data_IF_245722094094
#
_entry.id   IF_245722094094
#
_cell.length_a   1.000
_cell.length_b   1.000
_cell.length_c   1.000
_cell.angle_alpha   90.00
_cell.angle_beta   90.00
_cell.angle_gamma   90.00
#
_symmetry.space_group_name_H-M   'P 1'
#
loop_
_entity.id
_entity.type
_entity.pdbx_description
1 polymer ?
#
# COMPACT_ATOMS: atom_id res chain seq x y z
N UNK A 1 -11.33 -25.48 -39.61
CA UNK A 1 -11.72 -23.90 -39.06
C UNK A 1 -10.26 -23.71 -38.07
N UNK A 2 -9.20 -23.36 -38.77
CA UNK A 2 -7.91 -23.02 -38.17
C UNK A 2 -6.94 -22.08 -39.10
N UNK A 3 -7.37 -21.78 -40.35
CA UNK A 3 -6.80 -21.34 -41.35
C UNK A 3 -6.88 -19.94 -41.56
N UNK A 4 -8.76 -19.11 -41.17
CA UNK A 4 -9.04 -18.36 -41.32
C UNK A 4 -8.58 -16.74 -40.34
N UNK A 5 -8.93 -17.70 -39.16
CA UNK A 5 -8.33 -16.47 -37.81
C UNK A 5 -6.57 -15.91 -37.83
N UNK A 6 -5.48 -16.98 -38.96
CA UNK A 6 -4.73 -16.30 -39.12
C UNK A 6 -4.43 -14.97 -40.38
N UNK A 7 -5.43 -15.04 -41.15
CA UNK A 7 -5.26 -13.93 -42.54
C UNK A 7 -5.85 -12.56 -41.72
N UNK A 8 -7.19 -12.71 -41.14
CA UNK A 8 -7.75 -11.11 -40.18
C UNK A 8 -6.38 -10.93 -39.29
N UNK A 9 -5.62 -11.46 -39.24
CA UNK A 9 -4.23 -10.95 -37.85
C UNK A 9 -3.62 -9.86 -39.03
N UNK A 10 -3.22 -10.56 -40.19
CA UNK A 10 -2.45 -10.03 -40.59
C UNK A 10 -2.53 -8.83 -41.78
N UNK A 11 -4.03 -7.95 -41.57
CA UNK A 11 -4.25 -7.00 -42.47
C UNK A 11 -4.86 -5.83 -41.57
N UNK A 12 -4.75 -5.86 -40.10
CA UNK A 12 -5.01 -5.07 -38.71
C UNK A 12 -3.71 -4.59 -38.51
N UNK A 13 -2.55 -4.46 -38.88
CA UNK A 13 -1.41 -4.00 -38.39
C UNK A 13 -1.33 -3.39 -39.44
N UNK A 14 -2.28 -2.04 -39.32
CA UNK A 14 -2.18 -0.64 -39.75
C UNK A 14 -0.62 0.08 -39.23
N UNK A 15 0.42 0.63 -39.67
CA UNK A 15 1.31 1.24 -39.17
C UNK A 15 1.30 2.25 -38.47
N UNK A 16 2.37 2.03 -37.19
CA UNK A 16 2.19 3.30 -36.21
C UNK A 16 2.88 4.44 -37.38
N UNK A 17 1.89 5.46 -37.32
CA UNK A 17 1.82 6.86 -37.47
C UNK A 17 3.72 7.19 -37.19
N UNK A 18 4.64 7.99 -38.18
CA UNK A 18 5.94 8.17 -38.47
C UNK A 18 5.99 8.92 -36.99
N UNK A 19 6.66 8.31 -35.81
CA UNK A 19 8.00 8.44 -34.79
C UNK A 19 8.89 8.75 -36.13
N UNK A 20 9.38 10.09 -35.68
CA UNK A 20 10.49 10.41 -36.47
C UNK A 20 11.38 9.76 -36.12
N UNK A 21 12.38 8.75 -36.38
CA UNK A 21 13.41 8.23 -35.97
C UNK A 21 14.66 9.17 -35.90
N UNK A 22 14.89 9.70 -34.42
CA UNK A 22 16.11 10.19 -34.35
C UNK A 22 17.52 9.98 -34.56
N UNK A 23 18.27 10.86 -35.35
CA UNK A 23 19.08 9.77 -36.11
C UNK A 23 20.26 9.21 -34.96
N UNK A 24 20.92 9.00 -35.25
CA UNK A 24 22.71 8.54 -34.43
C UNK A 24 23.26 9.85 -34.22
N UNK A 25 23.17 10.59 -35.53
CA UNK A 25 23.77 12.02 -35.24
C UNK A 25 23.35 12.93 -34.68
N UNK A 26 21.79 12.86 -34.69
CA UNK A 26 21.09 14.17 -34.11
C UNK A 26 21.18 13.43 -32.27
N UNK A 27 20.87 11.89 -32.29
CA UNK A 27 21.14 11.51 -30.53
C UNK A 27 22.46 11.82 -30.38
N UNK A 28 23.62 12.03 -30.45
CA UNK A 28 24.76 12.18 -30.70
C UNK A 28 24.91 13.79 -30.55
N UNK A 29 24.25 14.33 -32.02
CA UNK A 29 24.30 16.14 -31.76
C UNK A 29 23.94 16.90 -30.39
N UNK A 30 22.82 15.99 -30.07
CA UNK A 30 21.74 16.45 -28.36
C UNK A 30 22.56 16.62 -27.22
N UNK A 31 23.53 15.12 -27.42
CA UNK A 31 24.90 14.81 -26.37
C UNK A 31 25.82 15.71 -26.57
N UNK A 32 26.23 16.75 -27.62
CA UNK A 32 27.11 17.64 -27.64
C UNK A 32 26.23 19.02 -26.98
N UNK A 33 25.50 19.14 -26.41
CA UNK A 33 25.16 20.28 -25.61
C UNK A 33 25.83 20.44 -24.74
N UNK A 34 27.04 21.61 -23.92
CA UNK A 34 27.25 21.33 -22.97
C UNK A 34 27.42 21.50 -21.83
N UNK A 35 25.93 20.94 -21.73
CA UNK A 35 25.29 20.41 -20.52
C UNK A 35 25.48 19.03 -20.43
N UNK A 36 25.63 17.91 -21.54
CA UNK A 36 26.55 16.68 -21.19
C UNK A 36 27.78 16.53 -20.42
N UNK A 37 28.60 16.93 -20.71
CA UNK A 37 29.73 16.46 -20.32
C UNK A 37 29.72 17.35 -18.61
N UNK A 38 29.23 18.51 -18.41
CA UNK A 38 29.19 19.12 -16.83
C UNK A 38 28.72 17.97 -16.21
N UNK A 39 27.03 17.28 -17.00
CA UNK A 39 26.47 16.41 -15.75
C UNK A 39 27.12 15.40 -15.73
N UNK A 40 28.46 14.57 -16.84
CA UNK A 40 29.12 13.33 -16.56
C UNK A 40 30.12 13.71 -15.05
N UNK A 41 31.01 14.87 -15.60
CA UNK A 41 32.19 15.58 -14.51
C UNK A 41 31.33 15.80 -13.32
N UNK A 42 30.08 16.34 -13.04
CA UNK A 42 29.60 16.18 -11.68
C UNK A 42 28.96 14.84 -10.83
N UNK A 43 28.59 13.70 -12.09
CA UNK A 43 28.22 11.97 -11.70
C UNK A 43 29.39 11.44 -11.24
N UNK A 44 30.39 11.83 -11.83
CA UNK A 44 31.54 10.98 -11.56
C UNK A 44 32.40 11.67 -10.00
N UNK A 45 31.81 13.16 -10.05
CA UNK A 45 32.55 13.68 -8.77
C UNK A 45 32.11 13.64 -7.45
N UNK A 46 30.19 13.59 -7.52
CA UNK A 46 29.49 13.31 -6.51
C UNK A 46 28.29 12.70 -7.02
N UNK A 47 27.93 11.15 -7.52
CA UNK A 47 26.46 10.31 -7.94
C UNK A 47 25.70 10.36 -6.97
N UNK A 48 25.37 11.05 -5.76
CA UNK A 48 24.59 11.43 -4.68
C UNK A 48 24.21 12.49 -4.86
N UNK A 49 24.79 13.96 -5.11
CA UNK A 49 24.23 15.17 -5.14
C UNK A 49 23.42 15.42 -6.87
N UNK A 50 23.80 14.53 -7.86
CA UNK A 50 23.10 14.43 -9.59
C UNK A 50 22.08 13.89 -9.28
N UNK A 51 21.83 12.32 -8.29
CA UNK A 51 21.36 11.94 -8.10
C UNK A 51 19.81 12.28 -7.37
N UNK A 52 19.97 13.33 -6.04
CA UNK A 52 19.49 14.26 -5.65
C UNK A 52 18.74 15.37 -6.02
N UNK A 53 19.56 15.59 -7.32
CA UNK A 53 18.73 16.84 -8.79
C UNK A 53 18.02 16.47 -9.19
N UNK A 54 18.27 15.06 -10.02
CA UNK A 54 17.43 14.45 -10.19
C UNK A 54 16.50 13.90 -10.18
N UNK A 55 15.75 13.95 -8.71
CA UNK A 55 15.03 13.53 -7.79
C UNK A 55 14.26 14.73 -7.89
N UNK A 56 15.03 15.62 -7.51
CA UNK A 56 14.09 17.27 -7.12
C UNK A 56 13.37 17.18 -8.33
N UNK A 57 13.97 17.77 -9.83
CA UNK A 57 13.35 17.87 -11.31
C UNK A 57 12.27 16.85 -11.08
N UNK A 58 12.16 15.63 -11.14
CA UNK A 58 11.30 15.00 -11.49
C UNK A 58 10.28 15.13 -10.26
N UNK A 59 10.24 15.03 -8.85
CA UNK A 59 9.00 15.79 -8.11
C UNK A 59 8.64 17.43 -8.41
N UNK A 60 9.54 18.17 -8.89
CA UNK A 60 9.02 19.05 -9.33
C UNK A 60 8.30 19.48 -10.78
N UNK A 61 8.48 18.35 -11.76
CA UNK A 61 7.68 18.18 -13.05
C UNK A 61 7.35 17.36 -12.58
N UNK A 62 6.56 16.40 -11.83
CA UNK A 62 5.82 15.29 -11.15
C UNK A 62 4.72 16.27 -10.62
N UNK A 63 4.68 17.54 -9.31
CA UNK A 63 3.85 18.13 -8.70
C UNK A 63 3.45 19.46 -9.52
N UNK A 64 3.77 19.62 -10.72
CA UNK A 64 3.76 20.60 -11.63
C UNK A 64 2.36 20.58 -12.57
N UNK A 65 1.99 19.19 -12.23
CA UNK A 65 1.06 18.49 -13.59
C UNK A 65 -0.27 18.60 -13.42
N UNK A 66 -1.32 19.43 -13.95
CA UNK A 66 -2.77 19.77 -13.74
C UNK A 66 -3.51 18.47 -13.29
N UNK A 67 -5.08 18.44 -12.69
CA UNK A 67 -5.85 17.51 -12.34
C UNK A 67 -6.43 17.01 -13.80
N UNK A 68 -6.27 17.56 -14.40
CA UNK A 68 -6.82 16.82 -16.04
C UNK A 68 -5.72 16.21 -16.55
N UNK A 69 -4.49 16.50 -16.59
CA UNK A 69 -3.52 15.58 -16.95
C UNK A 69 -3.31 14.00 -16.00
N UNK A 70 -3.50 14.36 -14.59
CA UNK A 70 -3.34 13.18 -14.09
C UNK A 70 -4.69 12.38 -13.89
N UNK A 71 -5.71 12.67 -15.15
CA UNK A 71 -6.93 12.02 -15.05
C UNK A 71 -6.88 10.98 -16.18
N UNK A 72 -5.36 11.42 -17.07
CA UNK A 72 -5.36 10.53 -18.05
C UNK A 72 -4.10 9.30 -17.74
N UNK A 73 -2.89 9.51 -16.68
CA UNK A 73 -2.63 8.56 -16.40
C UNK A 73 -3.01 6.94 -15.56
N UNK A 74 -2.14 5.63 -15.56
CA UNK A 74 -2.46 5.57 -14.89
C UNK A 74 -2.60 5.20 -13.30
N UNK A 75 -3.62 4.69 -13.16
CA UNK A 75 -4.32 4.73 -11.65
C UNK A 75 -3.66 4.91 -10.63
N UNK A 76 -2.66 4.24 -10.56
CA UNK A 76 -1.38 3.88 -9.58
C UNK A 76 -0.55 5.17 -9.42
N UNK A 77 0.07 5.26 -10.79
CA UNK A 77 0.80 7.11 -10.99
C UNK A 77 -0.01 7.92 -10.32
N UNK A 78 -1.26 8.64 -10.86
CA UNK A 78 -2.04 9.21 -10.50
C UNK A 78 -2.02 9.04 -8.54
N UNK A 79 -2.28 8.24 -8.02
CA UNK A 79 -2.42 8.11 -6.77
C UNK A 79 -0.59 8.46 -6.01
N UNK A 80 0.31 7.81 -7.07
CA UNK A 80 1.70 8.42 -6.39
C UNK A 80 1.72 9.72 -6.39
N UNK A 81 1.39 10.36 -7.60
CA UNK A 81 1.53 11.81 -7.44
C UNK A 81 0.58 12.55 -6.62
N UNK A 82 -0.79 12.25 -6.48
CA UNK A 82 -1.15 13.04 -5.24
C UNK A 82 -0.73 12.61 -3.54
N UNK A 83 -0.05 11.52 -3.54
CA UNK A 83 0.66 11.25 -2.62
C UNK A 83 1.80 12.16 -2.21
N UNK A 84 2.84 12.52 -3.27
CA UNK A 84 3.55 13.72 -2.84
C UNK A 84 3.44 14.47 -3.10
N UNK A 85 1.89 15.03 -3.61
CA UNK A 85 1.77 16.35 -3.49
C UNK A 85 1.10 16.87 -1.62
N UNK A 86 0.23 15.48 -1.10
CA UNK A 86 0.23 15.30 -0.16
C UNK A 86 1.23 15.93 1.32
N UNK A 87 2.27 15.10 0.96
CA UNK A 87 3.68 15.12 1.55
C UNK A 87 4.08 16.28 1.83
N UNK A 88 3.74 17.49 1.02
CA UNK A 88 3.97 18.88 1.24
C UNK A 88 3.46 19.72 1.97
N UNK A 89 2.17 19.14 2.51
CA UNK A 89 1.11 19.57 3.50
C UNK A 89 1.65 19.21 5.41
N UNK A 90 1.67 20.61 6.07
CA UNK A 90 1.33 19.48 7.08
C UNK A 90 1.07 18.37 7.66
N UNK A 91 1.49 17.64 8.64
CA UNK A 91 0.94 16.46 8.68
C UNK A 91 -0.60 16.43 9.50
N UNK A 92 -1.23 17.77 10.09
CA UNK A 92 -2.21 18.04 10.61
C UNK A 92 -3.29 18.74 9.58
N UNK A 93 -3.10 19.00 8.21
CA UNK A 93 -3.83 18.86 6.96
C UNK A 93 -3.88 18.19 6.50
N UNK A 94 -3.50 17.01 6.33
CA UNK A 94 -3.59 15.26 5.56
C UNK A 94 -4.78 14.90 6.25
N UNK A 95 -5.36 14.08 5.39
CA UNK A 95 -6.39 13.35 5.99
C UNK A 95 -6.30 11.62 5.00
N UNK A 96 -5.92 10.53 5.02
CA UNK A 96 -5.41 9.49 4.90
C UNK A 96 -6.84 8.66 4.74
N UNK A 97 -6.79 8.39 3.83
CA UNK A 97 -8.22 7.16 3.48
C UNK A 97 -7.83 6.34 2.49
N UNK A 98 -8.49 5.06 2.64
CA UNK A 98 -8.56 4.18 1.61
C UNK A 98 -10.09 3.95 1.35
N UNK A 99 -10.42 3.94 0.06
CA UNK A 99 -11.03 3.34 -1.16
C UNK A 99 -11.01 1.56 -1.77
N UNK A 100 -11.87 1.07 -1.16
CA UNK A 100 -11.27 -0.68 -1.84
C UNK A 100 -13.25 -0.68 -2.70
N UNK A 101 -13.20 -0.73 -4.06
CA UNK A 101 -14.43 -0.86 -5.02
C UNK A 101 -14.55 -2.42 -4.97
N UNK A 102 -15.39 -3.05 -4.71
CA UNK A 102 -15.45 -4.46 -3.65
C UNK A 102 -15.99 -5.04 -5.62
N UNK A 103 -16.30 -4.42 -6.54
CA UNK A 103 -16.82 -4.81 -7.42
C UNK A 103 -15.70 -5.14 -8.78
N UNK A 104 -14.38 -4.17 -8.35
CA UNK A 104 -12.96 -4.70 -9.12
C UNK A 104 -12.57 -5.99 -8.08
N UNK A 105 -12.82 -6.37 -6.64
CA UNK A 105 -12.11 -7.20 -5.73
C UNK A 105 -12.69 -9.10 -6.21
N UNK A 106 -11.16 -9.49 -6.87
CA UNK A 106 -11.97 -10.90 -7.51
C UNK A 106 -11.45 -12.04 -6.26
N UNK A 107 -10.80 -11.71 -5.06
CA UNK A 107 -10.60 -12.42 -4.38
C UNK A 107 -8.73 -12.96 -4.25
N UNK A 108 -8.10 -12.53 -5.10
CA UNK A 108 -6.46 -12.98 -5.37
C UNK A 108 -5.84 -13.49 -3.98
N UNK A 109 -6.30 -12.42 -3.41
CA UNK A 109 -5.31 -12.34 -1.74
C UNK A 109 -3.90 -11.77 -2.21
N UNK A 110 -3.86 -11.06 -3.49
CA UNK A 110 -1.97 -10.91 -3.77
C UNK A 110 -2.04 -9.04 -2.65
N UNK A 111 -2.68 -8.75 -2.19
CA UNK A 111 -2.72 -7.71 -1.46
C UNK A 111 -2.85 -7.85 0.19
N UNK A 112 -3.12 -9.44 0.87
CA UNK A 112 -2.97 -9.94 1.90
C UNK A 112 -1.22 -10.40 1.75
N UNK A 113 -1.33 -11.03 1.13
CA UNK A 113 0.39 -11.75 1.21
C UNK A 113 1.11 -10.19 0.60
N UNK A 114 0.96 -9.00 0.12
CA UNK A 114 1.94 -8.10 0.06
C UNK A 114 1.99 -7.48 1.05
N UNK A 115 0.79 -7.35 1.81
CA UNK A 115 1.16 -7.09 3.56
C UNK A 115 1.54 -7.70 4.18
N UNK A 116 1.63 -8.93 3.89
CA UNK A 116 2.50 -9.88 4.91
C UNK A 116 4.14 -9.67 4.95
N UNK A 117 4.42 -10.01 3.51
CA UNK A 117 5.61 -9.52 3.03
C UNK A 117 6.29 -8.32 3.31
N UNK A 118 5.62 -7.42 3.34
CA UNK A 118 5.67 -5.96 3.36
C UNK A 118 6.10 -5.53 5.00
N UNK A 119 4.92 -6.28 5.73
CA UNK A 119 5.22 -5.52 6.99
C UNK A 119 5.88 -6.66 8.17
N UNK A 120 6.28 -7.81 7.38
CA UNK A 120 6.94 -9.65 7.91
C UNK A 120 6.23 -9.70 8.80
N UNK A 121 4.53 -9.97 8.88
CA UNK A 121 4.09 -10.26 9.51
C UNK A 121 3.97 -12.03 9.99
N UNK A 122 4.20 -13.05 11.06
CA UNK A 122 4.20 -13.68 11.51
C UNK A 122 2.94 -14.74 11.41
N UNK A 123 2.60 -15.54 11.19
CA UNK A 123 1.48 -16.57 11.40
C UNK A 123 0.72 -16.53 12.06
N UNK A 124 -0.77 -16.33 11.77
CA UNK A 124 -1.55 -15.80 12.27
C UNK A 124 -1.82 -14.42 12.63
N UNK A 125 -0.94 -13.17 12.07
CA UNK A 125 -0.72 -12.15 12.04
C UNK A 125 -1.43 -11.71 11.12
N UNK A 126 -2.54 -11.27 10.49
CA UNK A 126 -3.06 -10.55 9.11
C UNK A 126 -3.51 -9.70 9.11
N UNK A 127 -2.98 -8.37 8.68
CA UNK A 127 -3.72 -7.10 8.77
C UNK A 127 -4.47 -6.59 7.94
N UNK A 128 -4.59 -7.75 7.04
CA UNK A 128 -5.92 -7.34 5.75
C UNK A 128 -6.29 -8.65 5.59
N UNK A 129 -6.85 -9.63 6.25
CA UNK A 129 -7.88 -10.75 5.26
C UNK A 129 -8.82 -10.35 4.54
N UNK A 130 -9.18 -10.91 3.72
CA UNK A 130 -9.97 -10.67 2.43
C UNK A 130 -11.56 -11.78 2.83
N UNK A 131 -12.53 -11.34 3.30
CA UNK A 131 -13.31 -12.12 3.44
C UNK A 131 -14.13 -12.49 2.70
N UNK A 132 -14.72 -13.80 2.64
CA UNK A 132 -15.51 -14.44 1.67
C UNK A 132 -17.22 -14.45 1.63
N UNK A 133 -18.22 -13.72 1.00
CA UNK A 133 -19.31 -13.91 0.79
C UNK A 133 -20.58 -14.47 0.38
N UNK A 134 -21.08 -15.52 0.10
CA UNK A 134 -21.84 -15.94 -1.05
C UNK A 134 -23.30 -15.70 -0.81
N UNK A 135 -24.02 -15.17 -1.64
CA UNK A 135 -25.24 -14.34 -1.71
C UNK A 135 -25.91 -15.12 -2.84
N UNK A 136 -27.67 -15.10 -2.30
CA UNK A 136 -28.25 -15.34 -3.42
C UNK A 136 -29.20 -16.09 -2.91
N UNK A 137 -29.73 -17.19 -4.22
CA UNK A 137 -30.41 -18.40 -3.62
C UNK A 137 -30.15 -19.78 -5.21
N UNK A 138 -29.54 -20.60 -4.66
CA UNK A 138 -29.72 -21.84 -5.52
C UNK A 138 -30.48 -21.90 -6.53
N UNK A 139 -30.34 -21.56 -7.84
CA UNK A 139 -29.26 -21.82 -8.61
C UNK A 139 -28.38 -20.55 -8.74
N UNK A 140 -29.07 -19.56 -8.61
CA UNK A 140 -28.71 -18.06 -8.90
C UNK A 140 -27.80 -17.51 -7.16
N UNK A 141 -26.92 -18.24 -7.19
CA UNK A 141 -25.59 -17.38 -6.53
C UNK A 141 -24.46 -16.84 -6.45
N UNK A 142 -23.80 -16.32 -5.61
CA UNK A 142 -22.87 -15.26 -6.29
C UNK A 142 -22.04 -14.89 -5.26
N UNK A 143 -20.48 -14.72 -5.29
CA UNK A 143 -19.73 -14.63 -4.57
C UNK A 143 -19.26 -13.19 -4.38
N UNK A 144 -19.14 -12.37 -2.73
CA UNK A 144 -18.55 -11.43 -2.69
C UNK A 144 -17.18 -11.63 -1.91
N UNK A 145 -16.13 -10.49 -2.44
CA UNK A 145 -14.84 -10.50 -1.66
C UNK A 145 -14.70 -9.47 -1.03
N UNK A 146 -14.70 -9.01 0.55
CA UNK A 146 -14.34 -7.91 1.20
C UNK A 146 -13.05 -8.20 1.82
N UNK A 147 -11.94 -7.33 1.58
CA UNK A 147 -10.85 -6.78 2.15
C UNK A 147 -11.04 -6.29 3.17
N UNK A 148 -10.59 -6.43 4.37
CA UNK A 148 -10.71 -6.04 5.46
C UNK A 148 -9.57 -5.33 6.27
N UNK A 149 -8.89 -4.46 6.35
CA UNK A 149 -7.55 -3.67 6.77
C UNK A 149 -8.00 -2.92 8.43
N UNK A 150 -7.35 -2.56 8.85
CA UNK A 150 -7.98 -1.92 10.48
C UNK A 150 -8.53 -0.53 9.45
N UNK A 151 -9.57 0.27 9.78
CA UNK A 151 -10.54 1.20 9.30
C UNK A 151 -9.68 2.37 9.86
N UNK A 152 -8.64 2.72 10.55
CA UNK A 152 -7.98 3.80 11.33
C UNK A 152 -9.55 4.74 11.48
N UNK A 153 -10.22 4.52 12.26
CA UNK A 153 -11.36 5.45 12.87
C UNK A 153 -11.06 6.49 13.24
N UNK A 154 -12.13 7.49 13.16
CA UNK A 154 -11.93 8.77 13.75
C UNK A 154 -11.73 8.60 15.18
N UNK A 155 -12.84 8.24 15.64
CA UNK A 155 -13.87 7.58 16.71
C UNK A 155 -13.12 6.34 17.24
N UNK A 156 -12.21 6.04 17.36
CA UNK A 156 -11.37 4.52 17.53
C UNK A 156 -11.75 4.37 19.10
N UNK A 157 -12.95 3.19 18.82
CA UNK A 157 -13.22 2.33 20.21
C UNK A 157 -11.82 1.71 21.13
N UNK A 158 -11.01 1.29 20.33
CA UNK A 158 -10.01 0.54 20.56
C UNK A 158 -9.00 1.69 21.31
N UNK A 159 -8.63 3.07 21.10
CA UNK A 159 -7.68 3.72 21.94
C UNK A 159 -8.33 3.78 23.27
N UNK A 160 -9.15 4.39 23.60
CA UNK A 160 -9.72 4.47 25.15
C UNK A 160 -9.83 3.04 25.75
N UNK A 161 -9.71 2.40 25.28
CA UNK A 161 -10.00 0.90 26.29
C UNK A 161 -8.72 0.66 26.89
N UNK A 162 -7.03 1.08 26.07
CA UNK A 162 -5.96 0.70 26.28
C UNK A 162 -5.42 1.34 27.93
N UNK A 163 -5.29 0.42 28.97
CA UNK A 163 -5.25 1.01 30.42
C UNK A 163 -3.65 1.47 30.30
N UNK A 164 -2.93 1.76 29.26
CA UNK A 164 -1.39 2.41 29.64
C UNK A 164 -1.16 3.26 28.09
N UNK A 165 -2.19 3.56 27.62
CA UNK A 165 -1.80 4.40 26.48
C UNK A 165 -1.25 4.19 25.39
N UNK A 166 -1.10 3.13 25.59
CA UNK A 166 0.10 2.12 24.01
C UNK A 166 -0.26 2.69 22.92
N UNK A 167 -1.98 2.64 22.84
CA UNK A 167 -2.62 2.95 21.25
C UNK A 167 -3.11 4.56 21.12
N UNK A 168 -3.03 5.12 20.16
CA UNK A 168 -3.03 6.89 20.04
C UNK A 168 -3.31 7.10 18.80
N UNK A 169 -4.14 8.13 18.75
CA UNK A 169 -4.37 8.70 17.27
C UNK A 169 -3.35 9.65 16.91
N UNK A 170 -2.43 10.05 15.52
CA UNK A 170 -1.28 10.88 15.33
C UNK A 170 -2.08 12.04 14.75
N UNK A 171 -1.35 12.79 14.26
CA UNK A 171 -1.74 13.95 13.86
C UNK A 171 -2.12 14.08 12.40
N UNK A 172 -1.85 13.01 11.17
CA UNK A 172 -2.52 12.72 10.17
C UNK A 172 -3.75 12.01 10.56
N UNK A 173 -4.14 11.19 11.70
CA UNK A 173 -5.65 10.83 12.04
C UNK A 173 -5.44 9.35 11.96
N UNK A 174 -3.84 8.31 11.81
CA UNK A 174 -3.97 7.43 11.66
C UNK A 174 -3.84 6.38 13.08
N UNK A 175 -4.26 5.72 13.50
CA UNK A 175 -4.49 5.08 14.88
C UNK A 175 -2.89 4.23 14.67
N UNK A 176 -2.04 4.63 15.77
CA UNK A 176 -0.75 4.00 16.05
C UNK A 176 -0.88 3.30 17.51
N UNK A 177 0.69 1.86 17.54
CA UNK A 177 0.52 0.97 18.55
C UNK A 177 2.25 1.96 18.99
N UNK A 178 2.20 2.28 20.40
CA UNK A 178 3.51 2.30 20.90
C UNK A 178 4.00 0.76 21.34
N UNK A 179 4.59 -0.32 20.78
CA UNK A 179 5.14 -1.44 21.36
C UNK A 179 5.96 -1.61 22.55
N UNK A 180 6.40 -0.51 22.94
CA UNK A 180 6.90 -0.35 24.09
C UNK A 180 6.46 -0.28 25.41
N UNK A 181 4.83 0.54 25.16
CA UNK A 181 3.89 0.49 26.17
C UNK A 181 3.29 -0.50 26.29
N UNK A 182 3.22 -1.66 24.93
CA UNK A 182 1.71 -2.47 25.09
C UNK A 182 2.09 -3.58 25.83
N UNK A 183 1.59 -3.42 27.06
CA UNK A 183 1.44 -4.72 28.09
C UNK A 183 0.76 -6.25 27.63
N UNK A 184 0.48 -6.22 26.62
CA UNK A 184 -0.13 -7.74 25.64
C UNK A 184 -1.53 -7.93 26.53
N UNK A 185 -2.64 -7.10 27.27
CA UNK A 185 -3.73 -7.06 27.35
C UNK A 185 -5.02 -7.50 26.84
N UNK A 186 -4.83 -7.11 25.35
CA UNK A 186 -5.71 -7.52 24.38
C UNK A 186 -7.33 -6.98 24.23
N UNK A 187 -7.21 -5.82 25.32
CA UNK A 187 -8.78 -4.89 25.22
C UNK A 187 -8.65 -4.62 24.15
N UNK A 188 -8.03 -3.91 23.93
CA UNK A 188 -8.45 -3.01 21.59
C UNK A 188 -8.48 -4.00 20.89
N UNK A 189 -8.32 -5.83 20.76
CA UNK A 189 -9.00 -6.37 19.78
C UNK A 189 -10.17 -6.70 20.43
N UNK A 190 -10.72 -6.77 21.50
CA UNK A 190 -12.37 -7.01 22.06
C UNK A 190 -12.92 -5.88 21.66
N UNK A 191 -12.25 -4.85 21.45
CA UNK A 191 -13.18 -3.42 21.83
C UNK A 191 -13.20 -3.24 20.22
N UNK A 192 -12.36 -3.75 19.28
CA UNK A 192 -12.42 -3.44 17.66
C UNK A 192 -13.71 -3.95 17.03
N UNK A 193 -14.72 -3.40 17.25
CA UNK A 193 -15.78 -4.13 15.74
C UNK A 193 -15.89 -4.27 14.66
N UNK A 194 -14.34 -4.31 14.28
CA UNK A 194 -13.69 -4.72 12.87
C UNK A 194 -12.77 -5.73 13.30
N UNK A 195 -12.27 -6.94 14.26
CA UNK A 195 -11.86 -7.49 14.58
C UNK A 195 -10.14 -7.36 13.60
N UNK A 196 -9.87 -5.88 13.75
CA UNK A 196 -8.51 -5.56 12.76
C UNK A 196 -7.46 -5.38 13.49
N UNK A 197 -7.77 -5.76 15.01
CA UNK A 197 -6.23 -6.36 15.92
C UNK A 197 -6.07 -7.46 15.69
N UNK A 198 -4.77 -7.80 16.05
CA UNK A 198 -4.18 -9.40 16.21
C UNK A 198 -3.13 -9.17 16.93
N UNK A 199 -3.20 -10.21 18.18
CA UNK A 199 -2.02 -10.14 19.10
C UNK A 199 -1.03 -10.95 18.22
N UNK A 200 0.12 -10.76 18.56
CA UNK A 200 1.47 -11.38 17.77
C UNK A 200 1.72 -12.51 18.76
N UNK A 201 2.07 -14.01 19.19
CA UNK A 201 2.22 -14.40 19.83
C UNK A 201 3.48 -15.22 19.69
N UNK A 202 4.73 -14.72 19.01
CA UNK A 202 5.55 -15.47 18.93
C UNK A 202 5.99 -16.35 17.70
N UNK A 203 4.64 -16.64 16.90
CA UNK A 203 5.19 -18.31 16.31
C UNK A 203 6.25 -17.71 14.72
N UNK A 204 6.42 -18.95 14.30
CA UNK A 204 7.01 -19.08 12.77
C UNK A 204 6.72 -20.16 12.18
N UNK A 205 6.47 -19.64 10.83
CA UNK A 205 5.73 -20.59 10.13
C UNK A 205 7.17 -21.87 9.66
N UNK A 206 8.24 -21.64 10.10
CA UNK A 206 9.13 -22.94 10.36
C UNK A 206 9.11 -23.46 11.40
N UNK A 207 8.48 -23.00 12.22
CA UNK A 207 9.27 -23.86 14.04
C UNK A 207 8.45 -25.18 13.77
N UNK A 208 7.94 -25.81 13.27
CA UNK A 208 7.33 -26.80 13.15
C UNK A 208 8.23 -28.13 12.05
N UNK A 209 8.64 -27.13 11.35
CA UNK A 209 9.52 -27.52 9.78
C UNK A 209 10.57 -28.25 10.29
N UNK A 210 10.77 -29.84 9.53
CA UNK A 210 11.96 -30.44 10.10
C UNK A 210 13.36 -30.18 9.57
N UNK A 211 14.45 -29.91 10.37
CA UNK A 211 15.38 -29.61 9.74
C UNK A 211 15.95 -30.17 9.01
N UNK A 212 16.23 -30.39 7.51
CA UNK A 212 16.67 -31.73 6.92
C UNK A 212 18.01 -31.45 6.32
N UNK A 213 18.79 -32.25 6.95
CA UNK A 213 20.29 -32.10 7.20
C UNK A 213 20.74 -32.47 5.79
N UNK A 214 21.44 -31.48 5.01
CA UNK A 214 22.18 -31.42 3.86
C UNK A 214 21.21 -30.72 2.67
N UNK A 215 19.80 -30.12 2.70
CA UNK A 215 19.54 -28.99 2.44
C UNK A 215 19.59 -27.44 2.60
N UNK A 216 20.18 -27.14 1.94
CA UNK A 216 20.44 -26.00 2.05
C UNK A 216 19.57 -24.50 2.75
N UNK A 217 19.99 -23.83 3.37
CA UNK A 217 18.94 -22.93 3.58
C UNK A 217 18.36 -23.47 4.66
N UNK A 218 17.86 -24.72 5.27
CA UNK A 218 16.39 -25.32 6.17
C UNK A 218 17.02 -24.94 7.68
N UNK A 219 18.44 -24.57 7.88
CA UNK A 219 18.91 -24.24 9.45
C UNK A 219 18.48 -22.11 9.30
N UNK A 220 18.22 -21.74 8.55
CA UNK A 220 18.04 -20.46 8.21
C UNK A 220 16.55 -20.08 7.62
N UNK A 221 15.80 -20.79 7.33
CA UNK A 221 14.65 -20.88 7.12
C UNK A 221 13.81 -19.35 7.75
N UNK A 222 13.61 -19.62 9.15
CA UNK A 222 13.17 -18.45 9.97
C UNK A 222 14.23 -17.79 9.91
N UNK A 223 15.11 -17.07 9.04
CA UNK A 223 15.86 -15.62 8.95
C UNK A 223 14.92 -14.49 8.82
N UNK A 224 14.56 -14.48 7.30
CA UNK A 224 13.06 -13.98 6.93
C UNK A 224 12.07 -13.26 7.94
N UNK A 225 12.18 -14.50 8.72
CA UNK A 225 10.78 -14.47 10.05
C UNK A 225 10.90 -13.78 10.74
N UNK A 226 12.08 -13.56 11.50
CA UNK A 226 13.27 -12.69 12.72
C UNK A 226 13.45 -11.96 12.04
N UNK A 227 14.03 -11.29 10.73
CA UNK A 227 13.76 -10.00 10.15
C UNK A 227 13.32 -9.03 10.93
N UNK A 228 13.88 -7.94 10.86
CA UNK A 228 13.57 -6.86 11.60
C UNK A 228 12.40 -6.30 10.76
N UNK A 229 11.08 -6.39 11.38
CA UNK A 229 10.05 -5.17 10.62
C UNK A 229 10.02 -3.47 10.60
N UNK A 230 9.55 -2.61 9.52
CA UNK A 230 9.80 -1.49 9.99
C UNK A 230 8.56 -0.74 10.51
N UNK A 231 8.08 -0.42 11.41
CA UNK A 231 6.91 0.23 11.87
C UNK A 231 7.32 1.11 12.80
N UNK A 232 6.16 2.07 12.40
CA UNK A 232 6.01 3.47 13.41
C UNK A 232 7.29 4.34 13.82
N UNK A 233 8.10 4.21 12.60
CA UNK A 233 9.39 4.41 12.21
C UNK A 233 10.72 3.54 13.19
N UNK A 234 10.33 3.12 13.41
CA UNK A 234 11.74 2.09 14.40
C UNK A 234 11.31 0.80 13.30
N UNK A 235 12.67 0.09 13.47
CA UNK A 235 12.92 -1.30 13.31
C UNK A 235 12.88 -2.35 15.00
N UNK A 236 12.04 -3.23 14.88
CA UNK A 236 11.75 -4.06 16.03
C UNK A 236 12.47 -5.27 15.30
N UNK A 237 13.55 -5.73 15.87
CA UNK A 237 13.96 -7.31 15.61
C UNK A 237 12.97 -8.17 16.59
N UNK A 238 12.79 -8.82 15.71
CA UNK A 238 11.53 -10.20 16.57
C UNK A 238 12.25 -11.38 17.17
N UNK A 239 13.21 -11.00 18.15
CA UNK A 239 13.77 -11.90 19.08
C UNK A 239 13.07 -12.27 20.56
N UNK A 240 13.36 -13.24 20.68
CA UNK A 240 13.02 -13.60 21.79
C UNK A 240 11.76 -13.57 22.42
N UNK A 241 11.18 -12.87 23.58
CA UNK A 241 10.09 -11.99 23.47
C UNK A 241 10.09 -10.45 23.43
N UNK A 242 10.78 -9.80 22.79
CA UNK A 242 10.76 -8.67 22.57
C UNK A 242 9.67 -7.88 21.57
N UNK A 243 9.92 -6.79 21.90
CA UNK A 243 8.24 -6.02 21.11
C UNK A 243 8.99 -6.39 19.26
N UNK A 244 8.33 -6.53 18.42
CA UNK A 244 6.38 -6.97 18.77
C UNK A 244 5.90 -8.11 19.19
N UNK A 245 6.57 -9.02 19.62
CA UNK A 245 6.10 -10.09 20.13
C UNK A 245 5.58 -9.54 21.24
N UNK A 246 4.18 -10.81 21.48
CA UNK A 246 3.35 -10.57 22.79
C UNK A 246 2.14 -8.90 22.42
N UNK A 247 2.83 -8.24 21.91
CA UNK A 247 2.06 -6.63 21.46
C UNK A 247 0.63 -7.07 20.82
N UNK A 248 -0.28 -6.35 20.92
CA UNK A 248 -1.35 -6.10 19.63
C UNK A 248 -0.57 -5.26 18.40
N UNK A 249 -0.67 -6.28 17.52
CA UNK A 249 -0.40 -5.46 15.98
C UNK A 249 -1.69 -5.32 15.45
N UNK A 250 -1.58 -4.62 14.01
CA UNK A 250 -2.95 -4.08 12.95
C UNK A 250 -2.19 -3.38 12.05
N UNK A 251 -2.70 -3.48 10.88
CA UNK A 251 -2.49 -2.44 9.67
C UNK A 251 -2.79 -0.50 10.18
N UNK A 252 -1.47 -0.33 9.73
CA UNK A 252 -1.53 1.34 10.03
C UNK A 252 -1.08 1.83 8.72
N UNK A 253 -1.73 1.92 7.25
CA UNK A 253 -1.80 1.73 6.06
C UNK A 253 -0.28 2.13 5.70
N UNK A 254 0.40 1.19 6.19
CA UNK A 254 1.82 1.10 4.97
C UNK A 254 2.48 2.98 5.44
N UNK A 255 2.24 3.03 6.81
CA UNK A 255 2.91 4.84 7.37
C UNK A 255 4.57 4.38 6.80
N UNK A 256 5.39 3.52 7.14
CA UNK A 256 6.26 3.96 6.45
C UNK A 256 7.06 3.84 5.13
N UNK A 257 5.99 3.35 4.39
CA UNK A 257 6.05 3.44 3.04
C UNK A 257 5.63 4.94 2.69
N UNK A 258 4.23 5.58 3.19
CA UNK A 258 3.87 6.77 2.58
C UNK A 258 4.75 8.11 3.05
N UNK A 259 5.56 7.72 4.17
CA UNK A 259 6.28 8.78 4.67
C UNK A 259 7.57 8.61 3.92
N UNK A 260 8.13 7.70 2.66
CA UNK A 260 8.68 7.79 1.76
C UNK A 260 8.81 7.69 0.13
N UNK A 261 7.30 8.51 0.32
CA UNK A 261 6.11 8.37 -0.59
C UNK A 261 6.08 7.51 -1.57
N UNK A 262 5.64 6.60 -1.00
CA UNK A 262 5.45 5.00 -1.75
C UNK A 262 3.89 4.90 -1.16
N UNK A 263 3.12 4.16 -2.41
CA UNK A 263 1.82 4.35 -2.05
C UNK A 263 1.69 2.64 -1.14
N UNK A 264 0.70 2.47 -0.16
CA UNK A 264 0.78 0.97 0.37
C UNK A 264 0.97 0.06 -0.44
N UNK A 265 1.26 -1.15 0.19
CA UNK A 265 1.36 -2.53 -0.38
C UNK A 265 0.53 -3.13 -0.87
N UNK A 266 -0.27 -2.97 -0.23
CA UNK A 266 -2.14 -3.70 -0.44
C UNK A 266 -2.49 -2.66 -1.58
N UNK A 267 -1.89 -1.79 -2.63
CA UNK A 267 -2.55 -1.06 -3.76
C UNK A 267 -1.76 -1.31 -4.34
N UNK A 268 -0.66 -1.60 -3.92
CA UNK A 268 0.40 -1.43 -5.57
C UNK A 268 0.13 -3.01 -5.97
N UNK A 269 0.18 -4.35 -4.87
CA UNK A 269 -0.26 -5.46 -5.33
C UNK A 269 -1.59 -5.88 -5.84
N UNK A 270 -2.49 -4.77 -5.79
CA UNK A 270 -3.96 -5.18 -6.08
C UNK A 270 -3.80 -5.48 -7.83
N UNK A 271 -4.15 -6.78 -8.48
CA UNK A 271 -4.20 -6.52 -9.77
C UNK A 271 -4.99 -6.47 -10.42
N UNK A 272 -6.87 -6.22 -9.55
CA UNK A 272 -7.70 -5.78 -9.97
C UNK A 272 -7.78 -4.24 -9.99
N UNK A 273 -6.72 -3.31 -9.32
CA UNK A 273 -7.00 -1.91 -9.20
C UNK A 273 -8.41 -1.93 -8.51
N UNK A 274 -8.35 -2.55 -7.11
CA UNK A 274 -9.81 -2.19 -6.61
C UNK A 274 -9.17 -1.17 -5.25
N UNK A 275 -8.19 -1.21 -4.27
CA UNK A 275 -7.73 -0.37 -3.10
C UNK A 275 -6.88 0.82 -3.93
N UNK A 276 -7.56 1.93 -3.41
CA UNK A 276 -7.45 3.20 -3.74
C UNK A 276 -6.86 4.15 -1.87
N UNK A 277 -5.58 5.07 -2.69
CA UNK A 277 -5.32 5.33 -1.19
C UNK A 277 -4.97 6.98 -1.64
N UNK A 278 -5.32 7.98 -0.60
CA UNK A 278 -4.89 9.33 -0.46
C UNK A 278 -5.03 10.13 0.06
N UNK A 279 -5.33 11.07 0.27
CA UNK A 279 -5.62 12.64 0.84
C UNK A 279 -7.09 12.77 0.84
N UNK A 280 -7.67 12.70 1.65
CA UNK A 280 -9.64 13.18 1.40
C UNK A 280 -9.61 14.53 1.45
N UNK A 281 -8.68 15.37 2.22
CA UNK A 281 -8.26 16.55 2.89
C UNK A 281 -8.31 17.45 1.04
N UNK A 282 -7.42 16.58 -0.02
CA UNK A 282 -7.34 17.27 -1.18
C UNK A 282 -8.44 17.28 -2.18
N UNK A 283 -9.17 18.43 -2.42
CA UNK A 283 -10.20 18.03 -3.25
C UNK A 283 -10.17 17.63 -4.61
N UNK A 284 -8.88 17.42 -4.87
CA UNK A 284 -9.05 16.91 -6.71
C UNK A 284 -8.27 15.50 -6.58
N UNK A 285 -7.91 15.07 -5.32
CA UNK A 285 -7.69 13.47 -5.15
C UNK A 285 -8.75 12.69 -5.62
N UNK A 286 -7.86 11.36 -6.01
CA UNK A 286 -8.64 10.10 -7.02
C UNK A 286 -9.44 9.81 -5.24
N UNK A 287 -9.09 10.00 -4.25
CA UNK A 287 -9.80 9.69 -3.27
C UNK A 287 -11.25 10.17 -2.91
N UNK A 288 -10.79 11.49 -3.23
CA UNK A 288 -12.13 12.71 -2.63
C UNK A 288 -13.19 12.51 -4.09
N UNK A 289 -12.74 11.94 -5.24
CA UNK A 289 -13.91 11.95 -6.01
C UNK A 289 -14.64 10.95 -5.65
N UNK A 290 -14.04 9.73 -5.80
CA UNK A 290 -14.56 8.26 -5.26
C UNK A 290 -15.62 8.37 -4.18
N UNK A 291 -15.00 9.13 -2.67
CA UNK A 291 -15.90 9.24 -2.11
C UNK A 291 -17.24 9.96 -1.87
N UNK A 292 -16.55 10.84 -2.94
CA UNK A 292 -18.49 11.49 -3.28
C UNK A 292 -19.54 10.95 -3.90
N UNK A 293 -19.18 9.53 -4.27
CA UNK A 293 -19.91 8.83 -5.19
C UNK A 293 -21.25 7.99 -4.60
N UNK A 294 -22.26 8.35 -5.12
CA UNK A 294 -23.50 7.63 -4.42
C UNK A 294 -22.95 6.84 -4.04
N UNK A 295 -22.48 5.36 -4.66
CA UNK A 295 -22.56 4.03 -4.24
C UNK A 295 -21.42 3.78 -3.31
N UNK A 296 -21.00 4.79 -2.34
CA UNK A 296 -19.78 4.90 -1.21
C UNK A 296 -20.76 4.17 0.22
N UNK A 297 -20.02 3.12 0.82
CA UNK A 297 -20.54 2.74 1.71
C UNK A 297 -19.16 2.34 2.76
N UNK A 298 -19.70 2.94 3.81
CA UNK A 298 -18.32 3.05 5.28
C UNK A 298 -19.19 2.11 6.27
N UNK A 299 -18.16 1.10 6.26
CA UNK A 299 -18.67 -0.50 6.85
C UNK A 299 -19.48 -0.10 9.05
N UNK A 300 -20.53 -0.53 9.15
CA UNK A 300 -20.88 -0.35 10.50
C UNK A 300 -21.05 0.67 11.02
N UNK A 301 -21.38 1.98 10.12
CA UNK A 301 -21.63 3.05 10.10
C UNK A 301 -22.24 3.44 11.73
N UNK A 302 -23.19 3.02 12.04
CA UNK A 302 -24.34 2.45 12.91
C UNK A 302 -23.71 2.35 14.43
N UNK A 303 -22.59 2.33 14.24
CA UNK A 303 -21.52 2.40 15.73
C UNK A 303 -20.85 3.65 16.06
N UNK A 304 -20.72 4.35 15.09
CA UNK A 304 -20.51 6.35 15.27
C UNK A 304 -18.51 6.35 15.11
N UNK A 305 -18.07 4.96 14.61
CA UNK A 305 -16.73 5.01 14.86
C UNK A 305 -16.07 5.95 13.68
N UNK A 306 -16.69 6.30 12.61
CA UNK A 306 -16.23 6.87 11.50
C UNK A 306 -15.08 6.37 11.08
N UNK A 307 -14.96 5.46 10.38
CA UNK A 307 -14.05 4.67 9.41
C UNK A 307 -13.32 5.62 8.76
N UNK A 308 -12.44 5.38 8.49
CA UNK A 308 -11.41 6.26 7.31
C UNK A 308 -11.42 5.44 5.82
N UNK A 309 -11.82 4.35 5.78
CA UNK A 309 -11.89 2.32 4.95
C UNK A 309 -13.19 3.04 4.47
N UNK A 310 -13.50 3.17 3.02
CA UNK A 310 -14.30 3.67 2.27
C UNK A 310 -14.91 2.50 0.97
N UNK A 311 -15.93 1.24 0.94
CA UNK A 311 -16.47 0.41 0.01
C UNK A 311 -17.02 1.17 -1.02
N UNK A 312 -16.82 1.11 -2.48
CA UNK A 312 -17.59 0.92 -3.62
C UNK A 312 -18.60 -0.59 -3.79
N UNK A 313 -19.57 -0.34 -4.17
CA UNK A 313 -20.59 -1.40 -4.31
C UNK A 313 -21.02 -1.46 -5.34
#
# INVERSE_FOLDING_TARGET
MRKGYMQEQEQRASAPTEAQAVSRRQFLGALAAASAVAAFEQLAANPQAVLAHYEEQIVQGTLSQSSADLKALDVLERMRIELLRALQKQPSERRWVMVIDLRKCIGCHACTIGCVAENKLPPGVVYRPVLEEEYGTYPNVARRFIPRPCMQCENPPCVPVCPVNATFTNAEGIVEMDYERCIGCRYCLTACPYSARVSDFGFTYTEEIPVIQGLLGTQAADDYERAPNFEYGKLYAREGRNSPVGNARKCHFCQHRILEGVLPACVTTCIGRATFFGDANDPESLVAELIARPNVLRLREELGTEPRVYYLK
#
